data_IF_973359440984
#
_entry.id   IF_973359440984
#
_cell.length_a   1.000
_cell.length_b   1.000
_cell.length_c   1.000
_cell.angle_alpha   90.00
_cell.angle_beta   90.00
_cell.angle_gamma   90.00
#
_symmetry.space_group_name_H-M   'P 1'
#
loop_
_entity.id
_entity.type
_entity.pdbx_description
1 polymer ?
#
# COMPACT_ATOMS: atom_id res chain seq x y z
N UNK A 1 -0.69 -44.83 -10.16
CA UNK A 1 -1.14 -46.41 -9.89
C UNK A 1 -0.74 -45.98 -8.38
N UNK A 2 0.15 -45.68 -7.82
CA UNK A 2 0.43 -46.50 -6.24
C UNK A 2 -0.72 -44.95 -5.44
N UNK A 3 -0.11 -43.65 -5.60
CA UNK A 3 -1.08 -42.59 -4.69
C UNK A 3 -2.52 -43.13 -5.21
N UNK A 4 -2.98 -43.24 -6.37
CA UNK A 4 -4.53 -43.49 -6.77
C UNK A 4 -5.09 -44.81 -5.75
N UNK A 5 -4.02 -45.40 -5.49
CA UNK A 5 -4.63 -46.82 -4.60
C UNK A 5 -4.80 -46.08 -3.47
N UNK A 6 -3.33 -45.27 -2.62
CA UNK A 6 -3.93 -44.92 -1.64
C UNK A 6 -5.12 -43.65 -1.40
N UNK A 7 -5.18 -43.24 -2.57
CA UNK A 7 -6.86 -41.91 -2.43
C UNK A 7 -7.87 -43.10 -2.50
N UNK A 8 -7.71 -44.50 -3.14
CA UNK A 8 -8.99 -45.41 -2.44
C UNK A 8 -9.08 -46.13 -1.54
N UNK A 9 -7.86 -46.20 -1.23
CA UNK A 9 -7.88 -47.09 0.89
C UNK A 9 -8.46 -45.96 1.25
N UNK A 10 -8.07 -44.44 1.72
CA UNK A 10 -8.44 -43.21 2.14
C UNK A 10 -9.81 -43.11 2.33
N UNK A 11 -10.75 -43.20 1.13
CA UNK A 11 -11.84 -42.77 0.78
C UNK A 11 -12.87 -43.87 0.59
N UNK A 12 -12.81 -45.25 0.39
CA UNK A 12 -13.77 -46.02 0.64
C UNK A 12 -14.03 -46.86 1.40
N UNK A 13 -14.75 -47.12 2.01
CA UNK A 13 -15.62 -47.85 3.00
C UNK A 13 -14.99 -49.02 3.02
N UNK A 14 -14.86 -49.75 4.02
CA UNK A 14 -14.20 -51.29 4.11
C UNK A 14 -14.97 -52.05 3.36
N UNK A 15 -16.19 -52.24 3.04
CA UNK A 15 -17.38 -52.93 2.08
C UNK A 15 -17.24 -52.87 0.97
N UNK A 16 -16.77 -51.30 0.36
CA UNK A 16 -16.50 -51.14 -0.84
C UNK A 16 -15.37 -51.41 -1.45
N UNK A 17 -13.77 -51.69 -0.60
CA UNK A 17 -12.73 -52.23 -0.70
C UNK A 17 -13.25 -54.07 -0.97
N UNK A 18 -13.58 -54.51 0.00
CA UNK A 18 -13.77 -56.19 0.12
C UNK A 18 -14.41 -56.41 -0.95
N UNK A 19 -15.45 -55.93 -1.46
CA UNK A 19 -16.25 -56.23 -2.72
C UNK A 19 -15.47 -55.71 -4.52
N UNK A 20 -14.88 -54.98 -4.17
CA UNK A 20 -13.94 -54.24 -5.12
C UNK A 20 -12.61 -55.37 -5.32
N UNK A 21 -11.96 -55.90 -4.19
CA UNK A 21 -10.99 -56.82 -4.05
C UNK A 21 -11.61 -58.33 -4.38
N UNK A 22 -12.78 -58.68 -4.40
CA UNK A 22 -13.60 -59.48 -4.46
C UNK A 22 -13.63 -59.68 -5.98
N UNK A 23 -14.51 -58.55 -7.03
CA UNK A 23 -14.21 -58.79 -8.01
C UNK A 23 -12.81 -58.61 -9.27
N UNK A 24 -11.94 -57.94 -8.09
CA UNK A 24 -10.34 -58.07 -8.86
C UNK A 24 -9.91 -59.60 -8.80
N UNK A 25 -9.92 -60.32 -7.95
CA UNK A 25 -9.66 -61.87 -7.50
C UNK A 25 -10.67 -63.08 -8.43
N UNK A 26 -11.65 -62.70 -8.81
CA UNK A 26 -12.96 -63.27 -9.21
C UNK A 26 -13.03 -62.89 -11.01
N UNK A 27 -12.84 -61.86 -11.10
CA UNK A 27 -12.97 -61.49 -12.70
C UNK A 27 -11.28 -61.61 -13.71
N UNK A 28 -11.22 -61.33 -15.25
CA UNK A 28 -10.45 -61.40 -15.77
C UNK A 28 -9.49 -60.30 -15.63
N UNK A 29 -8.07 -60.25 -15.60
CA UNK A 29 -7.12 -59.40 -15.78
C UNK A 29 -7.89 -57.67 -16.69
N UNK A 30 -8.55 -57.97 -17.42
CA UNK A 30 -9.22 -57.07 -18.38
C UNK A 30 -10.30 -56.10 -17.38
N UNK A 31 -11.06 -56.79 -16.78
CA UNK A 31 -12.45 -56.80 -16.40
C UNK A 31 -11.85 -55.99 -15.05
N UNK A 32 -11.02 -57.06 -14.07
CA UNK A 32 -10.70 -56.32 -12.40
C UNK A 32 -9.78 -54.70 -13.28
N UNK A 33 -9.23 -54.70 -13.72
CA UNK A 33 -8.42 -53.59 -14.49
C UNK A 33 -9.48 -52.52 -14.64
N UNK A 34 -10.27 -52.78 -15.31
CA UNK A 34 -11.63 -51.82 -15.91
C UNK A 34 -12.50 -50.67 -14.59
N UNK A 35 -12.47 -52.27 -13.81
CA UNK A 35 -13.63 -51.66 -12.58
C UNK A 35 -12.62 -51.20 -11.58
N UNK A 36 -11.43 -51.10 -11.46
CA UNK A 36 -10.40 -50.18 -10.69
C UNK A 36 -9.86 -48.54 -11.28
N UNK A 37 -10.16 -49.22 -12.34
CA UNK A 37 -9.90 -47.58 -13.09
C UNK A 37 -11.25 -46.82 -13.04
N UNK A 38 -12.40 -47.65 -13.19
CA UNK A 38 -13.60 -46.83 -12.89
C UNK A 38 -14.17 -46.55 -11.38
N UNK A 39 -13.39 -47.34 -10.65
CA UNK A 39 -13.72 -46.58 -8.84
C UNK A 39 -12.56 -45.17 -8.72
N UNK A 40 -11.34 -45.62 -9.44
CA UNK A 40 -10.67 -44.43 -9.64
C UNK A 40 -11.18 -43.28 -10.01
N UNK A 41 -11.44 -43.01 -11.09
CA UNK A 41 -11.96 -42.09 -11.82
C UNK A 41 -13.57 -41.54 -11.05
N UNK A 42 -14.33 -41.97 -10.25
CA UNK A 42 -15.31 -42.51 -9.39
C UNK A 42 -14.68 -40.67 -8.19
N UNK A 43 -13.57 -41.59 -7.97
CA UNK A 43 -13.28 -40.71 -6.60
C UNK A 43 -12.32 -39.75 -6.61
N UNK A 44 -11.58 -39.20 -7.68
CA UNK A 44 -11.33 -38.43 -8.43
C UNK A 44 -12.25 -37.23 -8.85
N UNK A 45 -13.72 -37.56 -9.38
CA UNK A 45 -14.58 -36.49 -9.26
C UNK A 45 -15.22 -36.19 -8.46
N UNK A 46 -15.13 -36.73 -7.56
CA UNK A 46 -15.72 -36.66 -5.99
C UNK A 46 -14.81 -35.43 -5.27
N UNK A 47 -13.37 -35.64 -5.49
CA UNK A 47 -12.61 -35.08 -5.04
C UNK A 47 -12.57 -33.43 -5.74
N UNK A 48 -12.66 -33.42 -7.09
CA UNK A 48 -12.41 -32.34 -7.70
C UNK A 48 -13.71 -31.43 -7.21
N UNK A 49 -15.41 -31.77 -7.35
CA UNK A 49 -16.11 -31.85 -6.68
C UNK A 49 -16.36 -31.19 -5.50
N UNK A 50 -15.45 -32.02 -4.28
CA UNK A 50 -15.66 -31.24 -3.16
C UNK A 50 -14.20 -30.00 -2.92
N UNK A 51 -13.57 -30.40 -3.84
CA UNK A 51 -12.24 -29.11 -3.75
C UNK A 51 -13.23 -27.78 -4.44
N UNK A 52 -13.83 -27.71 -5.36
CA UNK A 52 -14.77 -26.80 -6.25
C UNK A 52 -15.61 -26.50 -5.07
N UNK A 53 -16.17 -27.04 -4.04
CA UNK A 53 -17.47 -26.66 -3.40
C UNK A 53 -16.63 -25.93 -2.00
N UNK A 54 -15.63 -26.52 -1.40
CA UNK A 54 -14.51 -26.07 -0.67
C UNK A 54 -14.17 -24.64 -1.11
N UNK A 55 -13.67 -24.50 -2.24
CA UNK A 55 -13.38 -23.27 -2.64
C UNK A 55 -14.05 -22.16 -3.04
N UNK A 56 -15.56 -22.30 -2.90
CA UNK A 56 -16.77 -21.99 -3.64
C UNK A 56 -17.01 -21.59 -1.93
N UNK A 57 -17.06 -22.58 -1.05
CA UNK A 57 -17.42 -21.98 0.23
C UNK A 57 -16.20 -21.09 1.14
N UNK A 58 -14.91 -21.03 0.74
CA UNK A 58 -13.82 -19.87 1.16
C UNK A 58 -14.28 -19.03 0.16
N UNK A 59 -14.21 -19.00 -0.67
CA UNK A 59 -14.87 -17.41 -1.89
C UNK A 59 -15.82 -17.31 -0.93
N UNK A 60 -17.28 -17.70 -0.95
CA UNK A 60 -18.36 -16.91 -0.58
C UNK A 60 -18.18 -16.47 1.14
N UNK A 61 -17.37 -17.61 2.28
CA UNK A 61 -16.88 -16.94 3.84
C UNK A 61 -15.88 -15.58 3.57
N UNK A 62 -15.46 -15.76 2.10
CA UNK A 62 -14.64 -14.55 2.08
C UNK A 62 -15.48 -13.57 1.70
N UNK A 63 -16.19 -13.23 1.08
CA UNK A 63 -17.72 -12.70 0.37
C UNK A 63 -18.32 -12.15 1.31
N UNK A 64 -18.63 -12.89 2.68
CA UNK A 64 -19.50 -13.13 3.42
C UNK A 64 -18.79 -12.26 5.03
N UNK A 65 -17.71 -12.37 4.76
CA UNK A 65 -16.61 -11.76 5.69
C UNK A 65 -16.73 -10.26 5.29
N UNK A 66 -16.24 -10.13 4.16
CA UNK A 66 -16.80 -8.68 3.61
C UNK A 66 -17.92 -7.64 4.29
N UNK A 67 -18.77 -8.42 3.77
CA UNK A 67 -20.40 -7.90 4.10
C UNK A 67 -20.56 -7.94 5.52
N UNK A 68 -20.08 -8.80 6.13
CA UNK A 68 -20.73 -9.13 8.15
C UNK A 68 -19.14 -8.36 8.91
N UNK A 69 -18.18 -7.66 8.53
CA UNK A 69 -17.42 -6.65 9.08
C UNK A 69 -18.09 -4.92 9.31
N UNK A 70 -19.21 -4.88 9.59
CA UNK A 70 -19.58 -3.73 10.05
C UNK A 70 -19.01 -3.32 11.07
N UNK A 71 -18.19 -4.15 12.01
CA UNK A 71 -17.40 -3.74 13.18
C UNK A 71 -16.26 -4.23 13.41
N UNK A 72 -15.28 -3.27 13.84
CA UNK A 72 -13.91 -3.85 14.56
C UNK A 72 -12.95 -4.99 13.94
N UNK A 73 -11.64 -4.92 13.25
CA UNK A 73 -10.45 -5.23 13.67
C UNK A 73 -10.28 -6.11 12.12
N UNK A 74 -9.66 -5.42 11.28
CA UNK A 74 -8.39 -5.75 10.57
C UNK A 74 -8.15 -4.91 9.50
N UNK A 75 -7.70 -3.79 9.98
CA UNK A 75 -6.78 -2.54 8.99
C UNK A 75 -6.09 -3.10 8.66
N UNK A 76 -5.27 -4.02 8.73
CA UNK A 76 -4.08 -4.55 7.94
C UNK A 76 -4.29 -4.96 6.29
N UNK A 77 -5.27 -5.51 5.98
CA UNK A 77 -4.86 -5.94 4.95
C UNK A 77 -5.68 -5.07 3.27
N UNK A 78 -6.16 -4.08 3.94
CA UNK A 78 -6.68 -2.99 2.65
C UNK A 78 -5.99 -1.59 2.58
N UNK A 79 -4.65 -1.58 2.41
CA UNK A 79 -4.15 -0.83 2.11
C UNK A 79 -3.95 -0.35 0.18
N UNK A 80 -4.85 0.32 -0.22
CA UNK A 80 -4.88 0.63 -1.42
C UNK A 80 -3.23 1.76 -1.96
N UNK A 81 -3.14 1.09 -3.38
CA UNK A 81 -2.20 1.91 -4.33
C UNK A 81 -2.16 3.77 -3.49
N UNK A 82 -3.52 4.34 -3.60
CA UNK A 82 -3.64 5.71 -2.87
C UNK A 82 -2.91 5.65 -1.54
N UNK A 83 -3.35 4.49 -0.85
CA UNK A 83 -3.14 4.97 0.94
C UNK A 83 -1.52 4.57 1.08
N UNK A 84 -0.95 3.95 0.29
CA UNK A 84 0.68 3.60 0.27
C UNK A 84 0.75 5.06 -0.21
N UNK A 85 0.49 5.44 -1.15
CA UNK A 85 1.39 6.69 -1.27
C UNK A 85 1.25 7.88 -0.85
N UNK A 86 -0.04 8.29 -0.13
CA UNK A 86 -0.76 8.89 1.20
C UNK A 86 0.41 8.51 2.28
N UNK A 87 1.04 7.57 3.00
CA UNK A 87 1.81 6.95 3.50
C UNK A 87 3.23 7.61 3.76
N UNK A 88 3.31 7.04 2.20
CA UNK A 88 5.21 7.42 1.59
C UNK A 88 5.33 9.02 2.17
N UNK A 89 4.41 9.93 1.68
CA UNK A 89 4.18 11.05 1.18
C UNK A 89 3.85 11.54 3.10
N UNK A 90 3.33 11.15 3.85
CA UNK A 90 3.40 11.81 5.25
C UNK A 90 4.47 10.72 6.39
N UNK A 91 4.77 10.07 5.97
CA UNK A 91 6.22 9.93 6.68
C UNK A 91 7.23 10.33 6.79
N UNK A 92 7.53 11.60 5.38
CA UNK A 92 8.43 11.98 5.08
C UNK A 92 7.68 13.61 5.31
N UNK A 93 6.46 13.42 5.30
CA UNK A 93 6.18 15.20 6.10
C UNK A 93 6.60 15.44 7.72
N UNK A 94 6.44 14.44 8.23
CA UNK A 94 6.48 14.54 9.74
C UNK A 94 7.61 13.86 9.82
N UNK A 95 9.16 14.29 9.96
CA UNK A 95 10.33 13.20 10.35
C UNK A 95 10.54 12.85 11.57
N UNK A 96 10.90 11.98 12.02
CA UNK A 96 11.22 10.79 13.11
C UNK A 96 11.49 12.08 14.44
N UNK A 97 11.19 11.93 15.62
CA UNK A 97 11.17 12.82 16.22
C UNK A 97 10.25 12.84 18.35
N UNK A 98 9.12 12.56 18.07
CA UNK A 98 8.21 12.13 19.27
C UNK A 98 7.39 10.88 18.85
N UNK A 99 6.81 10.03 19.56
CA UNK A 99 5.67 8.95 19.73
C UNK A 99 4.50 9.30 19.15
N UNK A 100 3.89 10.79 18.88
CA UNK A 100 3.10 11.25 18.84
C UNK A 100 2.69 11.47 17.17
N UNK A 101 4.70 11.33 16.32
CA UNK A 101 4.15 11.19 14.95
C UNK A 101 3.20 10.43 14.18
N UNK A 102 3.18 9.17 14.82
CA UNK A 102 1.95 8.24 14.31
C UNK A 102 0.10 8.31 14.57
N UNK A 103 0.08 8.96 14.78
CA UNK A 103 -1.15 9.21 15.49
C UNK A 103 -1.44 10.67 14.55
N UNK A 104 -0.43 11.78 14.22
CA UNK A 104 -0.13 12.58 13.51
C UNK A 104 -0.50 12.19 11.96
N UNK A 105 -0.07 11.21 11.31
CA UNK A 105 0.21 10.26 10.21
C UNK A 105 -1.19 9.67 9.98
N UNK A 106 -1.53 8.78 10.95
CA UNK A 106 -2.85 8.25 11.03
C UNK A 106 -4.12 9.36 10.74
N UNK A 107 -4.02 10.26 11.44
CA UNK A 107 -4.96 11.26 11.50
C UNK A 107 -5.01 11.85 9.97
N UNK A 108 -3.50 12.72 9.77
CA UNK A 108 -3.65 13.10 7.88
C UNK A 108 -4.21 11.94 7.29
N UNK A 109 -3.65 10.74 7.00
CA UNK A 109 -4.33 9.44 6.53
C UNK A 109 -5.57 9.65 6.02
N UNK A 110 -6.11 9.67 7.53
CA UNK A 110 -7.60 9.52 7.43
C UNK A 110 -8.90 11.07 6.67
N UNK A 111 -8.03 11.89 6.83
CA UNK A 111 -9.05 13.23 6.29
C UNK A 111 -8.87 12.93 5.02
N UNK A 112 -7.63 12.59 4.11
CA UNK A 112 -6.85 12.59 2.79
C UNK A 112 -7.25 10.74 1.70
N UNK A 113 -7.23 10.13 2.50
CA UNK A 113 -7.74 8.56 2.54
C UNK A 113 -8.91 8.76 1.51
N UNK A 114 -9.34 7.80 0.40
CA UNK A 114 -10.60 7.43 -0.25
C UNK A 114 -11.09 6.61 0.10
N UNK A 115 -10.24 5.57 0.16
CA UNK A 115 -10.67 4.25 1.35
C UNK A 115 -12.13 4.31 1.83
N UNK A 116 -12.25 5.14 2.79
CA UNK A 116 -13.10 5.01 3.49
C UNK A 116 -13.20 4.35 5.20
N UNK A 117 -11.77 4.02 5.11
CA UNK A 117 -10.87 2.75 6.49
C UNK A 117 -10.66 3.78 7.41
N UNK A 118 -11.27 3.83 8.49
CA UNK A 118 -9.77 4.63 9.53
C UNK A 118 -8.87 3.86 9.88
N UNK A 119 -8.17 4.31 10.02
CA UNK A 119 -6.55 3.69 10.08
C UNK A 119 -6.02 4.49 11.59
N UNK A 120 -5.73 3.47 12.40
CA UNK A 120 -5.05 4.24 13.67
C UNK A 120 -3.47 4.06 13.63
N UNK A 121 -2.69 4.61 14.47
CA UNK A 121 -1.03 4.87 14.58
C UNK A 121 -1.23 3.02 14.20
N UNK A 122 -1.12 2.46 15.37
CA UNK A 122 -0.27 0.86 15.24
C UNK A 122 -0.99 0.20 13.81
N UNK A 123 -1.86 0.79 13.22
CA UNK A 123 -2.04 0.35 11.43
C UNK A 123 -0.94 1.34 10.66
N UNK A 124 -0.40 2.18 11.14
CA UNK A 124 0.65 3.15 10.11
C UNK A 124 1.74 2.37 10.41
N UNK A 125 2.08 2.50 11.84
CA UNK A 125 3.12 1.86 12.16
C UNK A 125 3.59 0.59 11.67
N UNK A 126 2.75 -0.32 12.01
CA UNK A 126 2.99 -2.08 11.17
C UNK A 126 2.94 -1.91 10.01
N UNK A 127 2.57 -1.14 9.10
CA UNK A 127 2.73 -1.06 7.29
C UNK A 127 3.97 0.18 7.02
N UNK A 128 4.41 0.97 7.72
CA UNK A 128 5.54 1.57 7.44
C UNK A 128 6.73 1.03 8.31
N UNK A 129 6.54 0.23 9.18
CA UNK A 129 8.04 -0.82 9.11
C UNK A 129 8.13 -2.01 8.23
N UNK A 130 6.87 -2.45 7.51
CA UNK A 130 7.03 -3.52 6.70
C UNK A 130 7.22 -3.11 5.65
N UNK A 131 7.09 -1.86 4.74
CA UNK A 131 7.73 -1.00 4.21
C UNK A 131 9.22 -0.34 3.93
N UNK A 132 9.76 -0.39 5.79
CA UNK A 132 10.66 -0.41 5.47
C UNK A 132 11.44 -1.14 5.48
N UNK A 133 10.96 -2.70 5.58
CA UNK A 133 11.78 -4.15 5.68
C UNK A 133 11.82 -4.23 4.33
N UNK A 134 11.30 -3.65 3.50
CA UNK A 134 11.64 -4.19 1.82
C UNK A 134 13.07 -3.62 1.24
N UNK A 135 13.82 -4.03 0.94
CA UNK A 135 14.87 -4.21 0.32
C UNK A 135 14.69 -2.19 -0.56
N UNK A 136 15.51 -1.55 -0.48
CA UNK A 136 15.58 -0.45 -1.01
C UNK A 136 15.54 -0.24 -2.61
N UNK A 137 15.61 -1.49 -3.36
CA UNK A 137 16.16 -1.82 -4.83
C UNK A 137 14.08 -2.23 -5.03
N UNK A 138 13.60 -2.80 -4.27
CA UNK A 138 12.45 -3.16 -4.10
C UNK A 138 11.08 -2.09 -3.85
N UNK A 139 11.62 -1.01 -3.32
CA UNK A 139 10.88 0.40 -2.91
C UNK A 139 10.76 1.02 -4.39
N UNK A 140 11.94 1.21 -4.93
CA UNK A 140 12.09 1.55 -6.18
C UNK A 140 11.10 0.33 -7.46
N UNK A 141 11.40 -0.55 -7.21
CA UNK A 141 10.26 -1.17 -7.99
C UNK A 141 9.28 -1.54 -8.34
N UNK A 142 8.34 -1.30 -7.06
CA UNK A 142 7.20 -0.96 -6.54
C UNK A 142 6.81 0.63 -6.46
N UNK A 143 7.58 1.48 -6.73
CA UNK A 143 6.92 3.22 -6.94
C UNK A 143 7.44 2.74 -8.86
N UNK A 144 8.44 2.22 -9.67
CA UNK A 144 8.36 1.68 -11.14
C UNK A 144 7.08 1.51 -11.58
N UNK A 145 6.87 0.35 -10.63
CA UNK A 145 5.47 -0.44 -10.96
C UNK A 145 4.45 0.24 -10.70
N UNK A 146 4.04 1.28 -10.02
CA UNK A 146 3.41 2.50 -9.58
C UNK A 146 2.81 3.34 -11.01
N UNK A 147 4.35 4.28 -11.12
CA UNK A 147 4.17 4.47 -11.93
C UNK A 147 4.11 4.07 -13.78
N UNK A 148 4.35 2.59 -14.14
CA UNK A 148 4.11 2.33 -15.21
C UNK A 148 2.79 2.07 -15.45
N UNK A 149 2.15 1.89 -14.54
CA UNK A 149 0.48 1.48 -14.34
C UNK A 149 -0.45 2.83 -14.46
N UNK A 150 0.71 4.32 -14.22
CA UNK A 150 -0.44 5.20 -14.20
C UNK A 150 -0.02 5.80 -15.77
N UNK A 151 1.13 5.36 -16.03
CA UNK A 151 1.36 5.31 -17.41
C UNK A 151 0.68 4.97 -18.48
N UNK A 152 0.09 3.64 -18.22
CA UNK A 152 -0.88 2.93 -18.81
C UNK A 152 -2.24 3.01 -19.05
N UNK A 153 -2.31 3.12 -18.16
CA UNK A 153 -4.14 4.29 -17.75
C UNK A 153 -4.42 5.36 -18.19
N UNK A 154 -2.81 6.84 -18.00
CA UNK A 154 -3.13 8.09 -18.98
C UNK A 154 -2.11 7.88 -19.76
N UNK A 155 -2.37 7.15 -20.90
CA UNK A 155 -1.76 7.06 -22.29
C UNK A 155 -1.00 8.71 -22.76
N UNK A 156 0.39 9.05 -22.15
CA UNK A 156 1.63 9.91 -22.25
C UNK A 156 1.83 9.30 -23.46
N UNK A 157 2.66 8.68 -24.54
CA UNK A 157 3.32 8.25 -25.63
C UNK A 157 4.74 9.12 -25.24
N UNK A 158 5.97 8.39 -25.09
CA UNK A 158 6.99 9.03 -25.42
C UNK A 158 7.64 9.28 -26.74
N UNK A 159 8.11 10.46 -26.74
CA UNK A 159 8.48 10.96 -27.57
C UNK A 159 10.00 10.69 -27.40
N UNK A 160 10.50 9.70 -28.55
CA UNK A 160 12.38 9.67 -28.19
C UNK A 160 12.91 10.64 -29.10
N UNK A 161 13.83 11.23 -28.32
CA UNK A 161 14.76 11.98 -28.94
C UNK A 161 16.18 11.61 -28.14
N UNK A 162 17.05 11.39 -28.68
CA UNK A 162 18.88 11.19 -28.14
C UNK A 162 19.24 12.68 -28.38
N UNK A 163 19.48 13.06 -27.62
CA UNK A 163 20.99 14.19 -27.46
C UNK A 163 21.64 14.25 -25.94
N UNK A 164 22.87 14.24 -26.34
CA UNK A 164 24.05 14.25 -25.97
C UNK A 164 23.89 15.10 -24.67
N UNK A 165 25.12 15.11 -23.51
CA UNK A 165 25.35 16.18 -22.20
C UNK A 165 25.90 17.50 -23.25
N UNK A 166 25.00 18.56 -22.67
CA UNK A 166 25.50 19.87 -23.22
C UNK A 166 25.26 20.51 -22.04
N UNK A 167 26.64 20.77 -21.26
CA UNK A 167 27.13 22.05 -20.59
C UNK A 167 26.38 23.58 -21.18
N UNK A 168 25.53 23.82 -20.80
CA UNK A 168 25.49 25.36 -20.65
C UNK A 168 24.37 26.22 -19.69
N UNK A 169 24.69 26.27 -18.73
CA UNK A 169 24.47 27.96 -17.80
C UNK A 169 22.38 28.14 -17.83
N UNK A 170 22.05 28.36 -17.02
CA UNK A 170 20.79 29.29 -16.37
C UNK A 170 19.74 29.43 -17.56
N UNK A 171 18.74 28.65 -16.38
CA UNK A 171 17.38 28.84 -16.81
C UNK A 171 16.31 28.17 -16.86
N UNK A 172 15.54 27.87 -15.79
CA UNK A 172 13.79 27.42 -15.64
C UNK A 172 12.97 27.72 -14.85
N UNK A 173 12.29 28.99 -15.71
CA UNK A 173 10.60 28.46 -14.98
C UNK A 173 10.33 27.30 -14.96
N UNK A 174 10.40 26.44 -14.23
CA UNK A 174 9.66 25.49 -13.69
C UNK A 174 9.09 25.29 -12.19
N UNK A 175 8.01 25.73 -12.68
CA UNK A 175 6.84 25.99 -11.16
C UNK A 175 6.40 24.36 -10.37
N UNK A 176 7.59 23.52 -10.33
CA UNK A 176 7.26 22.17 -10.13
C UNK A 176 9.18 21.82 -9.47
N UNK A 177 9.74 22.69 -9.68
CA UNK A 177 11.48 21.74 -9.10
C UNK A 177 10.64 21.55 -7.29
N UNK A 178 11.23 20.25 -6.75
CA UNK A 178 10.38 20.24 -5.17
C UNK A 178 11.55 20.75 -4.57
N UNK A 179 11.73 21.30 -3.38
CA UNK A 179 12.30 22.08 -2.58
C UNK A 179 13.42 21.08 -2.17
N UNK A 180 14.53 21.18 -2.05
CA UNK A 180 15.74 20.73 -1.50
C UNK A 180 15.91 21.19 0.34
N UNK A 181 16.60 19.98 0.56
CA UNK A 181 17.15 20.43 1.83
C UNK A 181 17.60 22.03 2.49
N UNK A 182 18.59 22.27 1.44
CA UNK A 182 19.69 23.07 1.37
C UNK A 182 18.88 24.77 1.19
N UNK A 183 17.89 24.49 0.12
CA UNK A 183 17.09 25.45 -0.46
C UNK A 183 16.38 26.13 0.77
N UNK A 184 15.49 24.67 1.73
CA UNK A 184 14.65 24.97 2.42
C UNK A 184 15.10 25.73 3.76
N UNK A 185 15.89 25.19 3.88
CA UNK A 185 17.21 25.66 4.66
C UNK A 185 17.34 27.07 5.12
N UNK A 186 18.20 27.58 3.58
CA UNK A 186 17.70 29.15 3.13
C UNK A 186 16.82 30.02 3.76
N UNK A 187 15.52 29.52 2.80
CA UNK A 187 14.43 30.14 3.31
C UNK A 187 14.31 30.16 4.28
N UNK A 188 14.11 29.16 5.48
CA UNK A 188 14.09 29.42 6.75
C UNK A 188 14.75 30.54 7.85
N UNK A 189 16.12 30.56 7.07
CA UNK A 189 16.58 31.48 7.85
C UNK A 189 16.92 33.01 7.03
N UNK A 190 16.09 33.05 6.05
CA UNK A 190 15.94 34.50 5.46
C UNK A 190 14.51 34.42 6.10
N UNK A 191 13.63 34.02 6.46
CA UNK A 191 12.28 34.11 6.81
C UNK A 191 12.93 34.91 8.38
N UNK A 192 13.62 34.29 9.00
CA UNK A 192 13.97 34.67 10.38
C UNK A 192 15.05 35.94 10.26
N UNK A 193 15.50 36.31 9.31
CA UNK A 193 16.47 37.72 8.93
C UNK A 193 15.49 39.07 8.54
N UNK A 194 14.31 38.33 7.85
CA UNK A 194 13.70 39.43 7.38
C UNK A 194 12.10 39.58 8.19
N UNK A 195 11.81 39.67 9.05
CA UNK A 195 10.42 39.65 9.55
C UNK A 195 9.08 40.27 8.85
N UNK A 196 8.01 40.05 9.17
CA UNK A 196 6.85 40.93 8.52
C UNK A 196 6.76 42.74 8.51
N UNK A 197 7.54 43.10 9.48
CA UNK A 197 7.64 44.64 9.45
C UNK A 197 8.95 45.01 8.20
N UNK A 198 9.65 44.03 7.53
CA UNK A 198 10.70 44.27 6.87
C UNK A 198 9.81 45.16 5.35
N UNK A 199 10.39 45.90 4.96
CA UNK A 199 10.05 46.67 3.46
C UNK A 199 10.64 45.50 2.20
N UNK A 200 9.75 44.88 1.28
CA UNK A 200 10.41 44.41 0.49
C UNK A 200 11.03 42.86 0.89
N UNK A 201 10.22 42.24 1.50
CA UNK A 201 10.48 41.42 2.33
C UNK A 201 10.98 40.04 1.41
N UNK A 202 9.59 39.54 0.98
CA UNK A 202 9.90 38.82 -0.05
C UNK A 202 11.23 38.96 -1.28
N UNK A 203 11.12 40.15 -1.92
CA UNK A 203 12.26 40.47 -2.34
C UNK A 203 13.62 39.91 -2.17
N UNK A 204 13.97 40.04 -0.73
CA UNK A 204 15.21 40.04 0.04
C UNK A 204 15.33 38.67 0.24
N UNK A 205 14.19 37.90 0.48
CA UNK A 205 14.26 36.57 0.81
C UNK A 205 14.11 35.66 -0.78
N UNK A 206 13.57 36.00 -1.64
CA UNK A 206 14.29 35.49 -2.80
C UNK A 206 15.72 35.69 -3.38
N UNK A 207 16.17 36.59 -3.20
CA UNK A 207 17.68 36.89 -3.46
C UNK A 207 18.36 35.94 -2.29
N UNK A 208 18.01 35.59 -0.96
CA UNK A 208 18.84 35.07 -0.29
C UNK A 208 18.96 33.41 -0.48
N UNK A 209 17.60 32.65 -1.57
CA UNK A 209 17.28 31.48 -2.32
C UNK A 209 17.50 31.21 -3.59
N UNK A 210 19.25 31.05 -3.95
CA UNK A 210 19.32 31.41 -5.47
C UNK A 210 18.42 30.39 -6.42
N UNK A 211 17.89 30.29 -7.26
CA UNK A 211 17.11 29.46 -8.19
C UNK A 211 15.23 29.62 -8.12
N UNK A 212 14.98 30.17 -6.59
CA UNK A 212 13.56 30.05 -6.15
C UNK A 212 13.22 32.14 -6.34
N UNK A 213 12.11 31.69 -6.81
CA UNK A 213 11.45 33.21 -7.53
C UNK A 213 10.73 33.43 -5.76
N UNK A 214 10.45 35.05 -5.54
CA UNK A 214 9.33 35.58 -4.43
C UNK A 214 8.31 35.04 -4.87
N UNK A 215 7.48 34.74 -5.89
CA UNK A 215 6.22 33.70 -6.00
C UNK A 215 6.33 32.31 -5.59
N UNK A 216 7.74 31.57 -5.10
CA UNK A 216 7.72 30.16 -4.87
C UNK A 216 7.98 30.29 -3.66
N UNK A 217 8.73 31.66 -2.87
CA UNK A 217 9.03 31.93 -1.58
C UNK A 217 7.89 31.79 -1.02
N UNK A 218 6.91 32.82 -1.29
CA UNK A 218 5.44 33.10 -1.12
C UNK A 218 4.13 31.91 -0.80
N UNK A 219 4.71 31.07 -1.56
CA UNK A 219 3.94 29.71 -1.86
C UNK A 219 4.08 28.72 -0.70
N UNK A 220 5.36 28.46 -0.77
CA UNK A 220 5.84 27.86 0.31
C UNK A 220 5.81 28.41 1.86
N UNK A 221 5.82 29.59 1.94
CA UNK A 221 5.94 29.93 3.06
C UNK A 221 4.14 29.42 3.51
N UNK A 222 3.13 29.83 2.51
CA UNK A 222 1.38 30.29 3.06
C UNK A 222 1.59 28.43 2.97
N UNK A 223 2.25 27.23 2.98
CA UNK A 223 2.38 26.16 2.78
C UNK A 223 2.73 25.80 4.49
N UNK A 224 3.92 26.33 5.05
CA UNK A 224 4.51 26.47 6.13
C UNK A 224 3.20 26.82 7.53
N UNK A 225 2.95 28.11 6.69
CA UNK A 225 1.80 28.83 7.48
C UNK A 225 0.80 27.45 8.33
N UNK A 226 0.33 27.22 6.89
CA UNK A 226 -0.94 26.16 7.15
C UNK A 226 -0.70 25.28 7.89
N UNK A 227 0.59 24.36 7.74
CA UNK A 227 1.18 23.08 8.51
C UNK A 227 1.15 23.34 10.00
N UNK A 228 2.02 24.91 10.48
CA UNK A 228 2.17 25.36 11.99
C UNK A 228 0.73 25.55 12.52
N UNK A 229 -0.06 25.73 11.92
CA UNK A 229 -1.38 26.18 12.43
C UNK A 229 -2.54 25.06 12.73
N UNK A 230 -2.75 23.89 11.46
CA UNK A 230 -3.14 22.75 11.61
C UNK A 230 -2.38 21.90 12.47
N UNK A 231 -0.95 22.01 12.87
CA UNK A 231 0.11 21.27 13.78
C UNK A 231 -0.87 21.87 15.23
N UNK A 232 -0.90 23.16 15.89
CA UNK A 232 -1.12 23.65 16.63
C UNK A 232 -2.57 23.34 16.85
N UNK A 233 -3.25 23.18 16.35
CA UNK A 233 -4.47 22.99 16.21
C UNK A 233 -4.84 21.22 16.60
N UNK A 234 -4.23 20.88 16.17
CA UNK A 234 -3.77 19.44 16.38
C UNK A 234 -3.53 19.07 17.77
N UNK A 235 -2.75 19.72 18.13
CA UNK A 235 -1.87 19.65 19.29
C UNK A 235 -2.90 20.31 20.81
N UNK A 236 -3.61 21.33 20.32
CA UNK A 236 -4.53 21.58 20.85
C UNK A 236 -5.39 20.56 21.31
N UNK A 237 -6.05 19.99 20.37
CA UNK A 237 -7.01 19.05 20.51
C UNK A 237 -6.69 18.03 21.46
N UNK A 238 -5.88 17.39 21.04
CA UNK A 238 -5.41 16.54 21.78
C UNK A 238 -5.22 16.59 23.37
N UNK A 239 -4.12 18.07 23.90
CA UNK A 239 -4.59 18.43 25.40
C UNK A 239 -6.35 18.86 25.62
N UNK A 240 -7.32 19.63 25.11
CA UNK A 240 -8.35 19.57 25.28
C UNK A 240 -9.05 17.74 25.50
N UNK A 241 -8.94 16.71 24.44
CA UNK A 241 -9.04 15.78 25.06
C UNK A 241 -8.91 15.08 26.13
N UNK A 242 -7.99 15.32 26.51
CA UNK A 242 -6.73 14.59 27.83
C UNK A 242 -7.48 15.09 29.26
N UNK A 243 -7.62 16.31 29.20
CA UNK A 243 -8.14 17.66 30.04
C UNK A 243 -10.07 16.64 30.35
N UNK A 244 -10.26 16.33 29.14
CA UNK A 244 -12.06 15.99 29.39
C UNK A 244 -12.01 14.63 29.83
N UNK A 245 -10.96 14.06 30.01
CA UNK A 245 -10.85 12.37 30.88
C UNK A 245 -10.12 12.27 32.11
N UNK A 246 -10.17 13.80 32.66
CA UNK A 246 -9.94 13.35 34.14
C UNK A 246 -11.03 14.67 35.03
#
# INVERSE_FOLDING_TARGET
MMEEVEKLCDRLELASLQCLNETLTSSTKEVGKAALEKQIEEINEQIRKEKEEAEARMRQASRNAEKSTGGSGNGSKNWSEDDLQLLIKAVNLFPAGTNSRWEVIANYMNIHSSSGVKRTAKDVIGKAKSLQKLDPHQKDDINKKAFDKFKKEHGVVPQADNATPSERFEGPCTDFTPWTTEEQKLLEQALKTYPVNTPERWEKIAAAVPGRTKKDCMKRYKELVEMVKAKKAAQEQVLNASRAKK
#
